data_IF_393291020223
#
_entry.id   IF_393291020223
#
_cell.length_a   1.000
_cell.length_b   1.000
_cell.length_c   1.000
_cell.angle_alpha   90.00
_cell.angle_beta   90.00
_cell.angle_gamma   90.00
#
_symmetry.space_group_name_H-M   'P 1'
#
loop_
_entity.id
_entity.type
_entity.pdbx_description
1 polymer ?
#
# COMPACT_ATOMS: atom_id res chain seq x y z
N UNK A 1 42.81 -11.27 50.11
CA UNK A 1 41.73 -10.24 49.30
C UNK A 1 40.45 -11.55 48.26
N UNK A 2 38.91 -11.29 49.38
CA UNK A 2 38.07 -12.23 48.26
C UNK A 2 37.44 -11.48 47.26
N UNK A 3 37.82 -11.97 45.84
CA UNK A 3 36.36 -11.51 45.01
C UNK A 3 35.53 -11.97 45.17
N UNK A 4 34.19 -11.39 44.97
CA UNK A 4 32.70 -11.87 45.12
C UNK A 4 32.53 -11.63 43.43
N UNK A 5 32.26 -12.68 42.87
CA UNK A 5 31.64 -12.91 41.60
C UNK A 5 30.10 -12.38 41.71
N UNK A 6 29.42 -11.70 41.52
CA UNK A 6 28.38 -11.14 41.46
C UNK A 6 27.31 -11.89 40.03
N UNK A 7 26.94 -13.14 40.69
CA UNK A 7 26.14 -13.92 39.08
C UNK A 7 25.19 -12.82 39.07
N UNK A 8 24.70 -11.99 37.87
CA UNK A 8 23.87 -11.76 37.27
C UNK A 8 22.72 -12.81 36.35
N UNK A 9 21.39 -13.09 37.28
CA UNK A 9 20.89 -14.14 36.90
C UNK A 9 19.50 -13.28 35.69
N UNK A 10 19.74 -13.47 34.69
CA UNK A 10 18.84 -12.74 33.77
C UNK A 10 17.79 -13.97 33.76
N UNK A 11 16.60 -13.28 34.22
CA UNK A 11 15.61 -13.52 34.10
C UNK A 11 14.77 -12.98 32.79
N UNK A 12 14.79 -14.18 31.76
CA UNK A 12 13.81 -13.86 30.59
C UNK A 12 12.60 -14.26 31.12
N UNK A 13 11.55 -13.40 30.85
CA UNK A 13 10.26 -13.68 30.85
C UNK A 13 10.02 -13.51 29.45
N UNK A 14 9.39 -14.79 29.11
CA UNK A 14 8.97 -15.21 27.82
C UNK A 14 7.43 -14.95 27.94
N UNK A 15 7.44 -13.77 27.84
CA UNK A 15 5.78 -13.45 27.70
C UNK A 15 5.43 -14.47 26.15
N UNK A 16 4.58 -15.40 26.54
CA UNK A 16 3.91 -16.17 25.21
C UNK A 16 2.68 -15.13 24.54
N UNK A 17 3.06 -14.51 23.78
CA UNK A 17 2.22 -14.03 22.60
C UNK A 17 2.15 -15.28 21.78
N UNK A 18 1.22 -15.46 21.57
CA UNK A 18 0.68 -16.26 20.41
C UNK A 18 0.20 -15.51 19.08
N UNK A 19 1.24 -16.36 18.85
CA UNK A 19 1.95 -15.69 17.63
C UNK A 19 0.73 -16.21 16.60
N UNK A 20 -0.24 -15.59 16.07
CA UNK A 20 -1.09 -15.45 15.17
C UNK A 20 -0.49 -16.40 14.07
N UNK A 21 -1.25 -16.83 12.96
CA UNK A 21 -0.51 -18.39 12.72
C UNK A 21 -0.75 -17.42 11.03
N UNK A 22 0.19 -16.98 10.31
CA UNK A 22 0.39 -16.14 9.27
C UNK A 22 -0.79 -17.14 8.37
N UNK A 23 -1.44 -16.59 7.44
CA UNK A 23 -2.22 -17.07 6.56
C UNK A 23 -1.55 -17.22 5.24
N UNK A 24 -1.66 -18.34 4.62
CA UNK A 24 -0.67 -18.26 2.83
C UNK A 24 -2.10 -18.13 2.42
N UNK A 25 -1.31 -17.43 1.00
CA UNK A 25 -2.32 -17.21 -0.15
C UNK A 25 -2.11 -17.66 -1.31
N UNK A 26 -2.76 -18.29 -2.23
CA UNK A 26 -2.49 -19.06 -3.44
C UNK A 26 -2.20 -18.28 -3.95
N UNK A 27 -0.69 -18.65 -4.42
CA UNK A 27 0.48 -18.22 -5.58
C UNK A 27 1.29 -17.15 -5.23
N UNK A 28 1.49 -16.72 -3.49
CA UNK A 28 2.27 -16.34 -2.87
C UNK A 28 3.89 -17.03 -2.66
N UNK A 29 4.91 -16.73 -2.74
CA UNK A 29 6.26 -17.80 -2.65
C UNK A 29 6.23 -17.65 -1.25
N UNK A 30 6.25 -16.27 -0.46
CA UNK A 30 6.78 -16.65 0.53
C UNK A 30 5.30 -15.95 1.23
N UNK A 31 5.76 -15.69 2.61
CA UNK A 31 4.37 -14.90 3.67
C UNK A 31 5.43 -14.37 5.18
N UNK A 32 5.41 -12.75 4.86
CA UNK A 32 6.54 -12.73 5.83
C UNK A 32 5.61 -11.57 6.73
N UNK A 33 5.58 -12.00 8.65
CA UNK A 33 4.86 -10.89 9.39
C UNK A 33 6.22 -10.06 9.59
N UNK A 34 5.67 -8.42 9.03
CA UNK A 34 6.58 -7.29 9.30
C UNK A 34 6.55 -7.39 10.86
N UNK A 35 6.08 -6.97 11.61
CA UNK A 35 5.17 -6.94 12.79
C UNK A 35 3.74 -6.92 12.99
N UNK A 36 3.19 -6.64 14.20
CA UNK A 36 1.86 -6.47 14.74
C UNK A 36 1.98 -5.42 15.94
N UNK A 37 0.36 -5.05 16.29
CA UNK A 37 0.57 -4.28 17.32
C UNK A 37 1.28 -4.30 18.79
N UNK A 38 1.57 -5.32 18.53
CA UNK A 38 3.10 -5.42 20.20
C UNK A 38 4.38 -5.25 19.59
N UNK A 39 4.75 -5.41 18.38
CA UNK A 39 6.20 -5.35 18.20
C UNK A 39 6.36 -4.28 17.47
N UNK A 40 5.25 -3.23 16.50
CA UNK A 40 5.40 -2.39 16.12
C UNK A 40 5.64 -0.91 16.56
N UNK A 41 6.23 0.10 15.80
CA UNK A 41 6.23 1.34 16.81
C UNK A 41 4.60 2.00 16.83
N UNK A 42 3.76 2.26 15.84
CA UNK A 42 2.64 2.33 16.04
C UNK A 42 1.54 1.18 16.38
N UNK A 43 0.64 1.17 17.20
CA UNK A 43 -0.27 -0.05 17.47
C UNK A 43 -1.85 0.57 16.71
N UNK A 44 -2.42 0.06 16.14
CA UNK A 44 -4.30 0.71 15.55
C UNK A 44 -4.83 0.48 16.65
N UNK A 45 -4.62 -0.15 17.68
CA UNK A 45 -5.84 -0.55 18.95
C UNK A 45 -6.97 -1.61 18.31
N UNK A 46 -6.47 -2.31 17.36
CA UNK A 46 -7.50 -3.24 17.36
C UNK A 46 -7.56 -4.89 18.66
N UNK A 47 -9.05 -4.59 18.54
CA UNK A 47 -9.64 -5.73 19.95
C UNK A 47 -9.81 -6.48 19.27
N UNK A 48 -10.22 -6.70 17.91
CA UNK A 48 -10.85 -7.66 17.63
C UNK A 48 -10.33 -8.74 16.85
N UNK A 49 -10.67 -10.42 17.07
CA UNK A 49 -9.93 -11.34 16.27
C UNK A 49 -10.00 -10.95 14.42
N UNK A 50 -8.40 -10.67 14.27
CA UNK A 50 -8.06 -10.94 12.49
C UNK A 50 -9.13 -11.58 11.72
N UNK A 51 -10.11 -11.45 11.02
CA UNK A 51 -10.94 -12.57 10.41
C UNK A 51 -11.17 -12.21 9.12
N UNK A 52 -11.28 -13.00 8.44
CA UNK A 52 -11.46 -13.28 6.34
C UNK A 52 -13.36 -13.63 6.28
N UNK A 53 -13.30 -12.91 5.72
CA UNK A 53 -14.98 -12.25 5.09
C UNK A 53 -14.96 -13.78 4.22
N UNK A 54 -13.65 -14.44 3.77
CA UNK A 54 -14.64 -15.18 2.58
C UNK A 54 -13.60 -16.59 2.40
N UNK A 55 -13.73 -18.17 2.41
CA UNK A 55 -13.00 -19.22 2.02
C UNK A 55 -11.76 -18.94 1.25
N UNK A 56 -11.65 -18.07 0.18
CA UNK A 56 -10.46 -17.97 -0.34
C UNK A 56 -9.31 -16.80 0.48
N UNK A 57 -9.77 -16.75 1.72
CA UNK A 57 -8.98 -15.51 2.72
C UNK A 57 -8.52 -14.46 1.56
N UNK A 58 -9.34 -13.82 0.29
CA UNK A 58 -9.29 -12.32 -0.31
C UNK A 58 -9.69 -11.19 0.17
N UNK A 59 -10.42 -11.57 1.78
CA UNK A 59 -10.87 -10.10 1.88
C UNK A 59 -10.39 -9.95 3.96
N UNK A 60 -9.58 -9.42 4.23
CA UNK A 60 -8.99 -9.45 5.89
C UNK A 60 -9.94 -7.70 6.61
N UNK A 61 -10.16 -8.10 7.89
CA UNK A 61 -11.09 -7.40 8.43
C UNK A 61 -10.21 -7.59 9.65
N UNK A 62 -10.66 -6.11 10.66
CA UNK A 62 -9.93 -6.39 11.88
C UNK A 62 -8.54 -6.62 12.18
N UNK A 63 -7.86 -6.17 11.03
CA UNK A 63 -6.46 -6.20 10.90
C UNK A 63 -5.26 -5.96 11.83
N UNK A 64 -4.53 -6.51 12.84
CA UNK A 64 -3.93 -6.24 13.71
C UNK A 64 -2.66 -6.19 13.76
N UNK A 65 -1.65 -6.46 12.41
CA UNK A 65 -0.78 -7.19 12.29
C UNK A 65 -0.31 -6.81 10.34
N UNK A 66 0.68 -6.54 10.26
CA UNK A 66 0.96 -6.14 8.57
C UNK A 66 2.01 -8.08 8.23
N UNK A 67 1.32 -7.88 7.06
CA UNK A 67 1.91 -9.35 6.81
C UNK A 67 1.77 -8.54 5.05
N UNK A 68 3.62 -9.11 4.28
CA UNK A 68 3.58 -9.29 2.90
C UNK A 68 3.35 -10.61 2.46
N UNK A 69 2.62 -10.75 1.70
CA UNK A 69 2.71 -12.05 0.61
C UNK A 69 3.49 -11.45 -0.96
N UNK A 70 4.74 -12.10 -0.64
CA UNK A 70 5.75 -11.78 -1.97
C UNK A 70 5.17 -12.72 -3.19
N UNK A 71 5.27 -12.22 -3.85
CA UNK A 71 4.89 -12.68 -5.64
C UNK A 71 6.17 -12.07 -6.07
N UNK A 72 6.89 -13.63 -6.93
CA UNK A 72 8.47 -13.52 -7.00
C UNK A 72 8.09 -13.55 -8.46
N UNK A 73 9.18 -12.16 -9.36
CA UNK A 73 8.97 -11.60 -10.40
C UNK A 73 9.69 -13.15 -11.24
N UNK A 74 8.82 -13.43 -12.36
CA UNK A 74 9.04 -14.04 -13.60
C UNK A 74 10.67 -14.24 -13.66
N UNK A 75 11.89 -15.31 -13.82
CA UNK A 75 12.92 -14.42 -13.66
C UNK A 75 13.35 -14.14 -14.91
N UNK A 76 12.87 -14.59 -15.92
CA UNK A 76 13.30 -14.53 -17.94
C UNK A 76 12.85 -13.05 -18.21
N UNK A 77 11.87 -12.24 -17.17
CA UNK A 77 11.80 -11.39 -17.54
C UNK A 77 11.92 -9.82 -16.77
N UNK A 78 12.79 -10.29 -14.68
CA UNK A 78 13.01 -9.53 -14.47
C UNK A 78 14.24 -8.92 -14.41
N UNK A 79 13.60 -7.90 -14.74
CA UNK A 79 14.72 -6.03 -14.15
C UNK A 79 15.10 -5.57 -12.96
N UNK A 80 14.95 -6.07 -11.83
CA UNK A 80 14.80 -5.44 -10.65
C UNK A 80 13.49 -4.84 -10.16
N UNK A 81 12.68 -4.68 -10.80
CA UNK A 81 11.55 -4.02 -10.71
C UNK A 81 10.86 -4.46 -8.85
N UNK A 82 10.65 -3.92 -8.43
CA UNK A 82 9.74 -4.38 -7.02
C UNK A 82 8.33 -3.25 -6.92
N UNK A 83 7.08 -3.55 -6.73
CA UNK A 83 6.22 -2.70 -6.15
C UNK A 83 5.69 -3.93 -4.59
N UNK A 84 5.30 -2.12 -3.84
CA UNK A 84 4.95 -2.63 -2.57
C UNK A 84 3.04 -2.20 -3.18
N UNK A 85 2.11 -3.57 -3.17
CA UNK A 85 1.02 -3.05 -3.19
C UNK A 85 -0.36 -3.30 -2.19
N UNK A 86 -0.90 -1.93 -2.14
CA UNK A 86 -2.05 -1.75 -1.00
C UNK A 86 -2.96 -2.12 -1.48
N UNK A 87 -3.98 -3.08 -1.41
CA UNK A 87 -5.39 -3.45 -1.28
C UNK A 87 -6.08 -2.19 -1.29
N UNK A 88 -7.30 -1.99 -1.65
CA UNK A 88 -8.85 -1.57 -1.26
C UNK A 88 -9.45 -2.11 -0.39
N UNK A 89 -10.54 -1.46 0.13
CA UNK A 89 -11.38 -1.83 0.87
C UNK A 89 -12.09 -1.00 1.75
N UNK A 90 -11.95 0.72 1.35
CA UNK A 90 -12.49 1.46 2.43
C UNK A 90 -12.06 1.90 3.90
N UNK A 91 -10.96 1.39 4.14
CA UNK A 91 -10.21 1.59 5.01
C UNK A 91 -10.90 0.59 6.48
N UNK A 92 -12.22 -0.63 6.03
CA UNK A 92 -12.76 -1.30 6.83
C UNK A 92 -12.43 -2.75 6.47
N UNK A 93 -11.35 -2.94 5.33
CA UNK A 93 -11.48 -4.00 4.76
C UNK A 93 -10.22 -4.22 4.19
N UNK A 94 -9.36 -5.50 3.78
CA UNK A 94 -8.28 -5.50 3.00
C UNK A 94 -8.62 -6.63 1.93
N UNK A 95 -8.95 -5.97 0.92
CA UNK A 95 -8.99 -6.98 -0.28
C UNK A 95 -8.31 -7.03 -1.12
N UNK A 96 -7.49 -8.21 -1.04
CA UNK A 96 -6.22 -9.08 -1.43
C UNK A 96 -6.39 -9.35 -3.00
N UNK A 97 -5.65 -8.34 -3.79
CA UNK A 97 -5.75 -8.42 -5.05
C UNK A 97 -4.95 -9.86 -5.78
N UNK A 98 -4.97 -10.51 -5.53
CA UNK A 98 -4.24 -11.41 -6.25
C UNK A 98 -3.55 -11.95 -7.25
N UNK A 99 -4.75 -12.28 -8.34
CA UNK A 99 -4.66 -11.81 -9.65
C UNK A 99 -4.05 -11.18 -10.16
N UNK A 100 -3.96 -9.56 -9.59
CA UNK A 100 -3.49 -8.27 -10.37
C UNK A 100 -1.84 -8.67 -9.49
N UNK A 101 -1.58 -9.37 -8.53
CA UNK A 101 0.31 -9.74 -8.08
C UNK A 101 0.31 -10.63 -9.27
N UNK A 102 -0.31 -11.64 -8.97
CA UNK A 102 0.27 -12.86 -10.30
C UNK A 102 0.60 -12.17 -11.51
N UNK A 103 -0.04 -10.92 -11.40
CA UNK A 103 0.37 -10.37 -13.32
C UNK A 103 1.30 -10.15 -13.33
N UNK A 104 1.49 -8.69 -12.16
CA UNK A 104 2.80 -7.86 -12.20
C UNK A 104 4.33 -9.01 -11.98
N UNK A 105 3.86 -10.69 -11.03
CA UNK A 105 4.76 -11.04 -10.88
C UNK A 105 5.55 -11.79 -12.82
N UNK A 106 4.00 -12.23 -13.13
CA UNK A 106 4.42 -12.68 -14.26
C UNK A 106 4.93 -11.41 -15.85
N UNK A 107 5.10 -10.19 -15.33
CA UNK A 107 5.57 -9.03 -15.89
C UNK A 107 6.86 -8.86 -15.62
N UNK A 108 7.58 -10.06 -14.57
CA UNK A 108 8.85 -9.49 -14.58
C UNK A 108 8.89 -8.69 -12.77
N UNK A 109 8.32 -7.99 -12.04
CA UNK A 109 7.85 -7.37 -11.38
C UNK A 109 7.81 -8.17 -9.98
N UNK A 110 8.62 -8.15 -9.21
CA UNK A 110 8.50 -8.80 -7.94
C UNK A 110 7.20 -7.87 -7.03
N UNK A 111 6.28 -8.40 -6.57
CA UNK A 111 5.42 -7.96 -5.74
C UNK A 111 5.62 -8.24 -4.09
N UNK A 112 4.91 -7.61 -3.38
CA UNK A 112 5.01 -7.38 -1.84
C UNK A 112 3.02 -6.77 -2.05
N UNK A 113 2.27 -7.92 -1.74
CA UNK A 113 1.06 -7.60 -1.66
C UNK A 113 1.05 -7.57 -0.16
N UNK A 114 0.43 -6.59 0.39
CA UNK A 114 0.62 -5.36 1.82
C UNK A 114 -1.04 -5.79 2.55
N UNK A 115 -0.80 -6.67 3.44
CA UNK A 115 -1.98 -6.84 5.01
C UNK A 115 -1.36 -6.22 5.46
N UNK A 116 -2.29 -4.19 5.36
CA UNK A 116 -1.75 -3.28 6.53
C UNK A 116 -2.80 -3.29 7.23
N UNK A 117 -2.36 -3.28 8.62
CA UNK A 117 -3.38 -2.69 9.57
C UNK A 117 -4.01 -1.69 9.51
N UNK A 118 -5.63 -2.02 9.52
CA UNK A 118 -6.50 -0.69 9.04
C UNK A 118 -6.54 -0.03 9.78
N UNK A 119 -6.76 1.70 9.96
CA UNK A 119 -6.91 2.72 10.84
C UNK A 119 -7.52 2.44 12.01
N UNK A 120 -8.41 1.79 12.01
CA UNK A 120 -9.47 1.69 13.27
C UNK A 120 -10.10 2.78 13.45
N UNK A 121 -10.46 4.03 12.97
CA UNK A 121 -11.03 4.61 13.47
C UNK A 121 -10.46 6.10 13.88
N UNK A 122 -9.15 6.48 13.00
CA UNK A 122 -8.14 7.79 13.14
C UNK A 122 -6.38 6.85 14.22
N UNK A 123 -6.03 5.58 13.83
CA UNK A 123 -4.87 4.97 13.84
C UNK A 123 -4.20 5.30 12.49
N UNK A 124 -3.80 5.97 11.85
CA UNK A 124 -3.45 6.26 10.44
C UNK A 124 -2.06 5.80 10.50
N UNK A 125 -1.39 6.49 11.39
CA UNK A 125 0.29 6.22 11.87
C UNK A 125 0.54 4.70 11.64
N UNK A 126 -0.22 3.35 12.43
CA UNK A 126 -0.45 2.24 12.05
C UNK A 126 -0.25 1.83 10.37
N UNK A 127 -1.05 2.13 9.45
CA UNK A 127 -0.82 1.75 8.25
C UNK A 127 -0.25 2.50 7.70
N UNK A 128 -0.06 4.15 7.82
CA UNK A 128 1.71 4.49 7.40
C UNK A 128 2.65 4.11 7.51
N UNK A 129 3.07 3.17 8.64
CA UNK A 129 3.98 2.88 8.84
C UNK A 129 4.21 1.22 8.41
N UNK A 130 3.09 0.40 9.00
CA UNK A 130 2.90 -0.77 7.49
C UNK A 130 3.67 -0.62 5.94
N UNK A 131 2.78 0.21 5.48
CA UNK A 131 3.18 0.98 4.19
C UNK A 131 4.33 1.53 3.81
N UNK A 132 5.37 2.48 4.89
CA UNK A 132 6.50 2.81 4.04
C UNK A 132 7.71 1.25 4.52
N UNK A 133 7.40 0.28 5.71
CA UNK A 133 7.58 -0.92 5.91
C UNK A 133 7.85 -2.18 4.91
N UNK A 134 7.14 -1.54 3.87
CA UNK A 134 6.75 -2.97 3.19
C UNK A 134 7.61 -2.30 2.11
N UNK A 135 7.93 -1.28 1.69
CA UNK A 135 8.96 -0.45 1.07
C UNK A 135 10.22 -0.50 1.30
N UNK A 136 10.68 -0.27 2.71
CA UNK A 136 11.88 -0.44 2.92
C UNK A 136 12.08 -2.33 3.19
N UNK A 137 11.45 -3.04 3.46
CA UNK A 137 11.52 -4.57 3.09
C UNK A 137 11.68 -4.79 1.56
N UNK A 138 11.07 -4.53 0.27
CA UNK A 138 11.50 -5.28 -0.41
C UNK A 138 13.13 -4.12 -1.19
N UNK A 139 13.24 -3.05 -0.68
CA UNK A 139 14.44 -2.82 -0.83
C UNK A 139 15.73 -3.64 -0.54
N UNK A 140 15.51 -4.48 0.62
CA UNK A 140 16.59 -5.30 1.29
C UNK A 140 16.50 -6.99 0.41
N UNK A 141 15.29 -7.03 -0.21
CA UNK A 141 15.07 -8.34 -1.51
C UNK A 141 16.44 -8.35 -2.42
N UNK A 142 17.63 -7.88 -2.14
CA UNK A 142 18.52 -8.31 -3.57
C UNK A 142 18.51 -9.81 -3.75
N UNK A 143 18.18 -10.79 -2.78
CA UNK A 143 18.61 -12.14 -2.70
C UNK A 143 17.48 -12.21 -4.43
N UNK A 144 16.14 -11.65 -4.29
CA UNK A 144 15.54 -12.01 -5.30
C UNK A 144 15.05 -11.17 -6.70
N UNK A 145 16.50 -10.54 -7.08
CA UNK A 145 16.67 -9.51 -8.22
C UNK A 145 16.60 -8.52 -7.54
N UNK A 146 15.94 -8.19 -6.73
CA UNK A 146 15.12 -6.90 -6.58
C UNK A 146 16.52 -5.52 -6.72
N UNK A 147 16.32 -4.56 -7.28
CA UNK A 147 17.08 -3.11 -7.43
C UNK A 147 16.61 -2.43 -6.29
N UNK A 148 17.28 -2.10 -5.55
CA UNK A 148 16.51 -1.36 -4.55
C UNK A 148 16.09 0.31 -4.89
N UNK A 149 16.25 1.30 -6.05
CA UNK A 149 16.42 1.88 -6.23
C UNK A 149 15.23 1.36 -7.60
N UNK A 150 14.81 1.04 -7.45
CA UNK A 150 13.61 0.52 -8.91
C UNK A 150 12.17 -0.22 -7.92
N UNK A 151 12.23 0.06 -6.84
CA UNK A 151 10.91 -0.07 -5.81
C UNK A 151 10.16 0.88 -6.17
N UNK A 152 9.00 0.40 -6.15
CA UNK A 152 7.99 1.76 -6.68
C UNK A 152 6.56 1.39 -5.52
N UNK A 153 5.80 1.94 -5.80
CA UNK A 153 4.00 1.30 -5.12
C UNK A 153 3.37 1.27 -5.82
N UNK A 154 2.25 0.96 -5.56
CA UNK A 154 0.44 0.51 -6.63
C UNK A 154 -0.55 0.20 -5.89
N UNK A 155 -1.53 0.36 -5.85
CA UNK A 155 -2.68 0.00 -4.86
C UNK A 155 -4.09 0.57 -5.35
N UNK A 156 -5.05 0.38 -5.14
CA UNK A 156 -6.63 0.22 -5.77
C UNK A 156 -7.28 0.81 -4.51
N UNK A 157 -8.34 2.21 -5.29
CA UNK A 157 -9.37 2.81 -4.09
C UNK A 157 -8.60 3.41 -2.68
N UNK A 158 -8.71 3.05 -1.49
CA UNK A 158 -8.37 2.63 -0.40
C UNK A 158 -6.93 3.03 -0.55
N UNK A 159 -6.35 1.32 -0.65
CA UNK A 159 -4.81 1.43 -1.28
C UNK A 159 -4.25 2.10 -1.95
N UNK A 160 -5.35 3.05 -2.72
CA UNK A 160 -4.90 3.83 -3.69
C UNK A 160 -4.67 5.17 -3.53
N UNK A 161 -5.16 5.90 -2.19
CA UNK A 161 -4.89 6.82 -1.16
C UNK A 161 -3.56 6.69 -0.63
N UNK A 162 -3.69 4.60 0.08
CA UNK A 162 -1.80 4.85 0.66
C UNK A 162 -1.10 5.18 -0.42
N UNK A 163 -1.43 4.79 -1.66
CA UNK A 163 0.18 4.85 -2.35
C UNK A 163 0.44 5.99 -2.41
N UNK A 164 -0.69 6.98 -2.76
CA UNK A 164 -0.23 8.45 -3.13
C UNK A 164 0.10 8.82 -1.72
N UNK A 165 -0.61 8.27 -0.85
CA UNK A 165 0.03 9.02 0.59
C UNK A 165 1.46 8.52 1.11
N UNK A 166 1.82 7.03 0.75
CA UNK A 166 3.08 6.72 1.60
C UNK A 166 4.42 7.73 0.20
N UNK A 167 3.71 7.90 -0.36
CA UNK A 167 4.49 8.75 -2.04
C UNK A 167 5.24 10.18 -1.20
N UNK A 168 4.09 10.94 -0.70
CA UNK A 168 4.61 12.20 -0.38
C UNK A 168 4.67 11.93 1.31
N UNK A 169 4.23 11.30 2.13
CA UNK A 169 4.83 10.87 3.78
C UNK A 169 6.27 10.53 3.88
N UNK A 170 6.81 9.75 3.02
CA UNK A 170 8.33 9.12 3.34
C UNK A 170 9.38 9.91 3.10
N UNK A 171 10.55 10.29 3.72
CA UNK A 171 11.46 11.05 3.83
C UNK A 171 12.12 11.29 1.99
N UNK A 172 12.44 12.41 1.78
CA UNK A 172 12.74 12.64 0.36
C UNK A 172 13.98 11.37 -0.02
N UNK A 173 14.72 10.58 0.36
CA UNK A 173 15.88 9.71 -0.09
C UNK A 173 14.86 8.35 0.05
N UNK A 174 14.07 8.23 1.00
CA UNK A 174 13.25 6.88 1.12
C UNK A 174 12.20 6.58 0.13
N UNK A 175 11.91 7.60 -0.84
CA UNK A 175 10.26 7.91 -1.66
C UNK A 175 10.49 6.72 -2.66
N UNK A 176 9.54 6.25 -2.77
CA UNK A 176 9.20 5.19 -4.00
C UNK A 176 9.85 5.75 -5.47
N UNK A 177 10.49 4.51 -6.30
CA UNK A 177 10.52 5.07 -7.55
C UNK A 177 10.02 6.21 -8.81
N UNK A 178 8.77 4.85 -8.24
CA UNK A 178 7.25 5.62 -9.03
C UNK A 178 5.97 5.23 -8.17
N UNK A 179 5.00 5.65 -8.60
CA UNK A 179 3.56 5.34 -7.96
C UNK A 179 2.85 5.31 -8.95
N UNK A 180 1.77 3.92 -8.39
CA UNK A 180 0.56 4.09 -9.76
C UNK A 180 -0.63 3.89 -9.11
N UNK A 181 -1.66 4.94 -8.12
CA UNK A 181 -2.47 5.03 -7.82
C UNK A 181 -3.45 4.61 -8.75
N UNK A 182 -4.23 3.51 -8.56
CA UNK A 182 -5.55 3.28 -9.15
C UNK A 182 -6.72 3.17 -8.65
N UNK A 183 -7.58 4.34 -9.28
CA UNK A 183 -9.24 4.65 -8.91
C UNK A 183 -9.03 5.02 -7.31
N UNK A 184 -7.97 6.04 -7.19
CA UNK A 184 -7.78 6.19 -5.88
C UNK A 184 -8.46 7.07 -4.73
N UNK A 185 -8.61 7.04 -3.86
CA UNK A 185 -9.85 8.12 -2.86
C UNK A 185 -9.21 8.96 -2.81
N UNK A 186 -8.43 10.33 -3.27
CA UNK A 186 -7.73 11.15 -2.90
C UNK A 186 -7.90 12.38 -1.77
N UNK A 187 -9.04 12.52 -2.29
CA UNK A 187 -10.16 13.83 -1.23
C UNK A 187 -10.42 13.74 -0.51
N UNK A 188 -10.19 13.95 0.46
CA UNK A 188 -11.72 13.68 1.82
C UNK A 188 -12.14 14.83 2.09
N UNK A 189 -12.76 15.88 1.56
CA UNK A 189 -13.06 17.01 1.93
C UNK A 189 -14.25 17.09 0.78
N UNK A 190 -14.47 16.59 -0.32
CA UNK A 190 -15.24 16.19 -1.43
C UNK A 190 -16.47 15.62 -1.06
N UNK A 191 -17.49 15.82 -1.80
CA UNK A 191 -18.76 15.51 -1.49
C UNK A 191 -19.30 14.01 -1.54
N UNK A 192 -18.18 13.21 -2.56
CA UNK A 192 -17.77 11.41 -3.38
C UNK A 192 -17.42 11.10 -1.69
N UNK A 193 -16.24 12.08 -1.11
CA UNK A 193 -15.29 11.29 -0.08
C UNK A 193 -16.77 10.78 0.82
N UNK A 194 -17.38 9.66 0.85
CA UNK A 194 -18.50 9.05 2.04
C UNK A 194 -18.20 9.30 3.36
N UNK A 195 -19.17 9.31 3.64
CA UNK A 195 -18.66 9.94 5.58
C UNK A 195 -18.17 8.61 6.19
N UNK A 196 -18.79 7.42 5.79
CA UNK A 196 -17.89 6.10 6.21
C UNK A 196 -16.79 5.40 6.19
N UNK A 197 -16.27 6.13 4.96
CA UNK A 197 -14.71 6.07 4.48
C UNK A 197 -13.88 7.19 5.47
N UNK A 198 -14.39 7.77 5.64
CA UNK A 198 -13.57 9.11 6.38
C UNK A 198 -13.94 8.72 7.89
N UNK A 199 -14.68 8.36 8.31
CA UNK A 199 -14.86 7.47 9.95
C UNK A 199 -14.15 6.28 10.10
N UNK A 200 -13.64 5.99 8.89
CA UNK A 200 -12.65 4.70 8.79
C UNK A 200 -11.74 4.92 9.35
N UNK A 201 -11.13 5.97 8.77
CA UNK A 201 -9.50 6.24 8.83
C UNK A 201 -8.96 7.40 9.66
N UNK A 202 -10.16 8.35 9.88
CA UNK A 202 -9.89 9.51 10.70
C UNK A 202 -10.49 9.43 11.89
N UNK A 203 -11.60 8.40 12.11
CA UNK A 203 -12.23 8.50 13.17
C UNK A 203 -13.53 9.32 13.11
N UNK A 204 -14.79 8.94 14.24
CA UNK A 204 -15.92 9.22 13.77
C UNK A 204 -16.26 10.57 14.44
N UNK A 205 -15.39 11.21 15.28
CA UNK A 205 -15.11 12.19 15.50
C UNK A 205 -13.96 13.82 14.33
N UNK A 206 -13.49 13.00 13.89
CA UNK A 206 -12.87 13.94 12.85
C UNK A 206 -14.02 15.39 12.09
N UNK A 207 -13.13 16.24 12.54
CA UNK A 207 -13.15 17.75 12.33
C UNK A 207 -12.43 17.71 10.28
N UNK A 208 -13.54 18.72 9.96
CA UNK A 208 -13.29 19.22 8.75
C UNK A 208 -11.21 19.62 8.00
N UNK A 209 -10.80 20.19 9.21
CA UNK A 209 -9.54 20.22 9.08
C UNK A 209 -8.67 18.47 9.32
N UNK A 210 -9.12 17.71 10.05
CA UNK A 210 -8.62 16.60 9.58
C UNK A 210 -8.23 16.02 7.81
N UNK A 211 -10.13 15.86 7.35
CA UNK A 211 -10.17 15.61 6.37
C UNK A 211 -9.05 16.52 5.03
N UNK A 212 -8.59 17.69 5.32
CA UNK A 212 -8.03 18.45 4.38
C UNK A 212 -6.63 18.20 4.42
N UNK A 213 -6.19 17.58 6.12
CA UNK A 213 -4.60 17.52 6.37
C UNK A 213 -4.63 15.85 5.91
N UNK A 214 -6.12 15.14 5.33
CA UNK A 214 -5.64 13.64 4.87
C UNK A 214 -6.06 13.44 3.48
N UNK A 215 -6.34 14.61 2.78
CA UNK A 215 -6.10 14.97 1.64
C UNK A 215 -5.01 14.86 0.81
N UNK A 216 -4.59 14.02 -0.12
CA UNK A 216 -3.07 13.67 -0.29
C UNK A 216 -2.66 14.48 -1.23
N UNK A 217 -3.35 15.24 -2.06
CA UNK A 217 -3.16 16.61 -3.11
C UNK A 217 -2.64 17.61 -2.55
N UNK A 218 -2.67 17.62 -0.91
CA UNK A 218 -2.27 18.80 -0.33
C UNK A 218 -0.80 18.37 0.08
N UNK A 219 -0.13 17.30 0.04
CA UNK A 219 0.68 16.72 0.21
C UNK A 219 1.90 16.70 -0.71
N UNK A 220 1.27 17.10 -1.94
CA UNK A 220 2.16 16.99 -2.72
C UNK A 220 3.67 17.77 -2.94
N UNK A 221 4.58 17.66 -3.27
CA UNK A 221 6.23 18.49 -2.97
C UNK A 221 6.57 18.00 -4.73
N UNK A 222 7.70 18.80 -4.97
CA UNK A 222 8.86 18.59 -6.10
C UNK A 222 9.08 17.16 -6.28
N UNK A 223 9.08 16.83 -5.26
CA UNK A 223 10.09 15.54 -4.68
C UNK A 223 8.95 14.24 -4.89
N UNK A 224 7.80 14.55 -5.07
CA UNK A 224 6.55 13.88 -4.88
C UNK A 224 7.36 12.45 -6.45
N UNK A 225 7.02 11.75 -6.30
CA UNK A 225 7.81 10.15 -7.65
C UNK A 225 7.06 10.49 -8.64
N UNK A 226 7.70 9.84 -9.58
CA UNK A 226 6.89 10.14 -10.81
C UNK A 226 5.71 9.34 -10.52
N UNK A 227 4.08 9.60 -11.22
CA UNK A 227 3.19 8.92 -10.82
C UNK A 227 2.33 8.73 -12.00
N UNK A 228 1.98 7.80 -12.38
CA UNK A 228 0.67 6.93 -13.35
C UNK A 228 -0.81 6.93 -12.63
N UNK A 229 -1.54 7.62 -12.83
CA UNK A 229 -3.31 7.62 -12.56
C UNK A 229 -3.87 7.12 -13.60
N UNK A 230 -4.72 5.70 -12.78
CA UNK A 230 -5.51 4.36 -13.90
C UNK A 230 -6.54 4.83 -12.93
N UNK A 231 -7.84 5.05 -13.96
CA UNK A 231 -9.08 5.12 -13.60
C UNK A 231 -10.38 4.86 -14.42
N UNK A 232 -11.62 4.90 -14.62
CA UNK A 232 -12.44 4.95 -15.56
C UNK A 232 -13.52 5.89 -15.28
N UNK A 233 -14.18 6.55 -15.96
CA UNK A 233 -14.95 7.28 -16.10
C UNK A 233 -16.47 7.20 -16.14
N UNK A 234 -16.97 5.93 -15.77
CA UNK A 234 -17.97 5.10 -14.97
C UNK A 234 -18.06 4.79 -13.68
N UNK A 235 -16.83 5.12 -13.17
CA UNK A 235 -16.93 4.76 -12.03
C UNK A 235 -17.70 5.81 -10.45
N UNK A 236 -18.99 5.08 -10.31
CA UNK A 236 -19.52 5.33 -9.34
C UNK A 236 -19.38 5.54 -7.54
N UNK A 237 -18.04 5.05 -7.49
CA UNK A 237 -17.63 4.74 -6.07
C UNK A 237 -16.55 5.92 -6.14
N UNK A 238 -15.75 5.85 -6.63
CA UNK A 238 -14.70 7.35 -6.44
C UNK A 238 -14.64 8.03 -8.19
N UNK A 239 -15.32 8.72 -8.00
CA UNK A 239 -15.57 9.54 -9.32
C UNK A 239 -13.86 10.10 -9.84
N UNK A 240 -13.68 10.23 -10.72
CA UNK A 240 -12.88 10.93 -11.73
C UNK A 240 -12.30 12.11 -11.32
N UNK A 241 -12.83 13.04 -11.15
CA UNK A 241 -12.83 14.41 -10.41
C UNK A 241 -11.64 13.91 -9.36
N UNK A 242 -11.46 12.67 -8.30
CA UNK A 242 -10.32 12.75 -7.37
C UNK A 242 -9.08 12.42 -7.70
N UNK A 243 -8.60 11.94 -8.99
CA UNK A 243 -7.91 11.71 -9.67
C UNK A 243 -7.17 12.84 -10.24
N UNK A 244 -8.08 13.74 -10.52
CA UNK A 244 -7.54 14.74 -11.88
C UNK A 244 -7.51 15.87 -10.84
N UNK A 245 -7.91 15.99 -9.68
CA UNK A 245 -7.53 17.03 -8.77
C UNK A 245 -5.97 16.69 -8.73
N UNK A 246 -5.30 15.26 -8.07
CA UNK A 246 -3.85 15.13 -7.70
C UNK A 246 -3.13 15.30 -9.03
N UNK A 247 -3.23 14.90 -10.12
CA UNK A 247 -2.58 14.67 -11.40
C UNK A 247 -1.99 16.39 -11.93
N UNK A 248 -3.21 17.18 -11.63
CA UNK A 248 -3.09 18.84 -12.13
C UNK A 248 -2.25 19.27 -11.03
N UNK A 249 -2.43 18.92 -9.91
CA UNK A 249 -1.37 19.30 -8.84
C UNK A 249 -0.20 18.62 -8.63
N UNK A 250 0.40 17.42 -9.14
CA UNK A 250 1.55 16.51 -9.85
C UNK A 250 2.11 17.56 -10.72
N UNK A 251 1.54 18.06 -11.57
CA UNK A 251 1.80 18.80 -12.77
C UNK A 251 2.36 20.46 -12.58
N UNK A 252 1.31 20.61 -11.58
CA UNK A 252 1.79 22.02 -11.33
C UNK A 252 2.76 22.55 -10.02
N UNK A 253 3.56 21.42 -9.99
CA UNK A 253 4.82 21.36 -8.78
C UNK A 253 5.99 20.70 -10.08
N UNK A 254 5.73 20.51 -11.37
CA UNK A 254 6.88 19.83 -11.86
C UNK A 254 7.06 18.30 -12.07
N UNK A 255 6.52 17.97 -11.28
CA UNK A 255 6.61 16.16 -10.85
C UNK A 255 6.14 15.41 -12.23
N UNK A 256 6.17 14.32 -13.16
CA UNK A 256 6.58 13.50 -13.79
C UNK A 256 5.03 13.02 -13.61
N UNK A 257 4.17 13.18 -14.31
CA UNK A 257 2.58 12.45 -14.16
C UNK A 257 2.08 12.10 -15.30
N UNK A 258 1.57 11.07 -15.66
CA UNK A 258 0.26 10.52 -16.35
C UNK A 258 -0.63 10.39 -15.68
N UNK A 259 -2.03 10.43 -16.82
CA UNK A 259 -3.39 10.14 -15.87
C UNK A 259 -3.81 9.22 -17.91
N UNK A 260 -4.54 8.28 -17.52
CA UNK A 260 -5.44 7.49 -18.18
C UNK A 260 -6.92 7.56 -17.97
N UNK A 261 -7.64 7.93 -18.15
CA UNK A 261 -9.64 7.98 -18.10
C UNK A 261 -10.26 7.16 -19.18
N UNK A 262 -10.45 5.45 -18.65
CA UNK A 262 -11.07 4.90 -19.60
C UNK A 262 -12.52 4.91 -19.22
N UNK A 263 -12.81 4.47 -20.84
CA UNK A 263 -14.69 5.14 -20.78
C UNK A 263 -15.67 3.97 -19.72
N UNK A 264 -14.80 3.16 -19.75
CA UNK A 264 -15.60 1.85 -18.83
C UNK A 264 -14.70 1.04 -17.91
N UNK A 265 -15.30 0.20 -16.96
CA UNK A 265 -14.65 -0.82 -16.15
C UNK A 265 -15.12 -0.53 -14.48
N UNK A 266 -15.65 0.88 -14.60
CA UNK A 266 -16.24 0.81 -12.95
C UNK A 266 -14.78 1.16 -12.02
N UNK A 267 -15.57 0.87 -10.51
CA UNK A 267 -14.01 0.78 -9.57
C UNK A 267 -13.83 -0.09 -9.74
N UNK A 268 -13.79 -1.52 -10.30
CA UNK A 268 -12.73 -2.42 -10.16
C UNK A 268 -11.61 -2.48 -11.60
N UNK A 269 -12.13 -1.59 -12.49
CA UNK A 269 -11.08 -1.44 -14.10
C UNK A 269 -11.01 -2.85 -14.69
N UNK A 270 -12.02 -3.73 -14.55
CA UNK A 270 -12.19 -5.20 -15.43
C UNK A 270 -13.17 -4.63 -16.66
N UNK A 271 -13.31 -4.00 -16.88
CA UNK A 271 -13.53 -3.36 -18.60
C UNK A 271 -12.68 -3.34 -19.34
N UNK A 272 -11.30 -2.89 -18.62
CA UNK A 272 -10.20 -2.20 -19.20
C UNK A 272 -8.43 -3.03 -18.68
N UNK A 273 -9.36 -4.44 -18.59
CA UNK A 273 -7.71 -4.51 -17.53
C UNK A 273 -6.54 -4.41 -18.90
N UNK A 274 -6.57 -5.14 -20.38
CA UNK A 274 -5.27 -5.06 -21.20
C UNK A 274 -5.06 -3.33 -21.10
N UNK A 275 -5.65 -2.51 -21.34
CA UNK A 275 -5.25 -1.50 -21.52
C UNK A 275 -4.65 -0.81 -20.48
N UNK A 276 -5.05 -0.79 -19.41
CA UNK A 276 -4.56 -0.65 -18.17
C UNK A 276 -3.34 -1.30 -17.76
N UNK A 277 -3.13 -2.51 -18.15
CA UNK A 277 -2.00 -3.70 -18.02
C UNK A 277 -0.54 -2.57 -19.26
N UNK A 278 -1.61 -2.55 -20.39
CA UNK A 278 -0.10 -1.80 -21.01
C UNK A 278 0.37 -0.37 -20.55
N UNK A 279 -0.77 0.08 -20.06
CA UNK A 279 -0.15 1.63 -19.91
C UNK A 279 0.81 1.84 -18.73
N UNK A 280 0.53 0.48 -17.56
CA UNK A 280 1.48 0.54 -16.34
C UNK A 280 3.20 0.09 -17.29
N UNK A 281 2.99 -1.04 -18.49
CA UNK A 281 4.39 -1.06 -18.77
C UNK A 281 4.91 -0.03 -19.85
N UNK A 282 3.96 0.56 -20.12
CA UNK A 282 4.46 1.96 -21.15
C UNK A 282 5.26 2.49 -20.41
N UNK A 283 4.18 2.82 -19.06
CA UNK A 283 4.86 3.91 -18.52
C UNK A 283 6.36 3.64 -17.33
N UNK A 284 6.54 2.27 -17.12
CA UNK A 284 8.00 1.60 -16.71
C UNK A 284 8.83 1.75 -17.33
N UNK A 285 8.76 1.18 -18.98
CA UNK A 285 9.41 2.06 -19.72
C UNK A 285 10.14 2.96 -20.53
N UNK A 286 9.39 4.00 -20.35
CA UNK A 286 9.38 5.57 -20.80
C UNK A 286 10.34 6.03 -19.43
N UNK A 287 9.87 5.56 -18.14
CA UNK A 287 10.89 5.93 -16.86
C UNK A 287 12.01 5.15 -16.65
N UNK A 288 12.46 4.53 -18.19
CA UNK A 288 13.84 3.70 -18.43
C UNK A 288 14.50 2.36 -17.24
N UNK A 289 13.14 1.96 -16.70
CA UNK A 289 13.15 1.08 -15.50
C UNK A 289 13.69 -0.31 -15.90
N UNK A 290 12.71 -0.86 -17.33
CA UNK A 290 13.21 -1.76 -18.09
C UNK A 290 13.85 -2.04 -18.83
N UNK A 291 14.81 -0.91 -18.65
CA UNK A 291 16.12 -1.49 -19.49
C UNK A 291 17.27 -2.12 -18.73
#
# INVERSE_FOLDING_TARGET
>A
MKRFIVLLSAVAMVFGASAQKTVTLEGANEVVRLWDNSTAKHSNYETKDEAWRNSKKSVAINTSSCDLYIFKANPEKNKGIAVAMYPGGGFTAVGLSISTAKWYAEQGITVALVKYRLPNGGHTDATLEDAMGAIRYLRTRTDLGVDPKKVGVTGSSAGGHITAWVSNAMPDEEKPAFAIPICPSITRTEFYSTRKCNEALLGKKYCYQDAVNMSVQNMITPQTPPTLLLLCDDDTTVPSHSSITYYERLVSVGVKASIHIFPRGGHSLKGCFEERCAAILDWLDWLGLTK
#
